data_IF_854341908117
#
_entry.id   IF_854341908117
#
_cell.length_a   1.000
_cell.length_b   1.000
_cell.length_c   1.000
_cell.angle_alpha   90.00
_cell.angle_beta   90.00
_cell.angle_gamma   90.00
#
_symmetry.space_group_name_H-M   'P 1'
#
loop_
_entity.id
_entity.type
_entity.pdbx_description
1 polymer ?
#
# COMPACT_ATOMS: atom_id res chain seq x y z
N UNK A 1 -46.85 44.39 6.60
CA UNK A 1 -46.73 42.92 7.21
C UNK A 1 -46.48 41.99 6.00
N UNK A 2 -45.74 41.84 5.44
CA UNK A 2 -45.21 41.16 3.99
C UNK A 2 -44.55 39.70 4.80
N UNK A 3 -44.99 39.01 4.28
CA UNK A 3 -44.46 37.43 4.70
C UNK A 3 -43.53 36.92 3.64
N UNK A 4 -42.43 37.20 4.14
CA UNK A 4 -40.94 36.19 3.05
C UNK A 4 -41.01 35.12 2.83
N UNK A 5 -41.17 34.75 1.94
CA UNK A 5 -41.35 33.47 1.28
C UNK A 5 -39.54 32.48 1.14
N UNK A 6 -40.04 31.80 2.06
CA UNK A 6 -38.57 31.31 2.73
C UNK A 6 -38.54 30.28 1.76
N UNK A 7 -36.86 29.99 2.09
CA UNK A 7 -36.09 28.79 1.21
C UNK A 7 -36.63 27.59 0.80
N UNK A 8 -36.75 27.35 -0.76
CA UNK A 8 -36.74 26.22 -1.17
C UNK A 8 -34.89 25.87 -1.09
N UNK A 9 -34.68 25.20 -0.24
CA UNK A 9 -33.70 24.11 -0.17
C UNK A 9 -33.67 23.27 -0.53
N UNK A 10 -32.63 23.49 -1.89
CA UNK A 10 -32.28 22.65 -3.13
C UNK A 10 -31.74 21.12 -1.78
N UNK A 11 -33.18 20.16 -1.82
CA UNK A 11 -32.20 18.63 -1.48
C UNK A 11 -31.39 18.24 -2.79
N UNK A 12 -30.43 19.15 -2.63
CA UNK A 12 -29.13 18.33 -3.14
C UNK A 12 -29.35 16.52 -3.41
N UNK A 13 -29.71 16.25 -4.49
CA UNK A 13 -29.92 14.67 -4.31
C UNK A 13 -28.47 13.93 -3.18
N UNK A 14 -28.50 13.13 -2.70
CA UNK A 14 -27.53 12.32 -2.16
C UNK A 14 -26.18 12.14 -3.27
N UNK A 15 -27.46 11.31 -4.49
CA UNK A 15 -26.43 10.57 -5.62
C UNK A 15 -25.67 12.14 -6.59
N UNK A 16 -25.67 12.74 -5.97
CA UNK A 16 -25.04 14.51 -6.53
C UNK A 16 -23.76 14.39 -5.93
N UNK A 17 -24.05 14.15 -4.66
CA UNK A 17 -23.12 14.55 -3.44
C UNK A 17 -21.93 13.30 -3.30
N UNK A 18 -22.26 12.22 -3.75
CA UNK A 18 -21.45 10.81 -4.52
C UNK A 18 -20.65 11.57 -5.54
N UNK A 19 -20.63 11.72 -6.41
CA UNK A 19 -20.10 11.74 -8.04
C UNK A 19 -18.83 12.18 -7.54
N UNK A 20 -17.62 11.46 -8.21
CA UNK A 20 -16.21 12.33 -7.67
C UNK A 20 -16.06 13.44 -8.89
N UNK A 21 -15.46 14.61 -8.07
CA UNK A 21 -15.73 15.40 -8.56
C UNK A 21 -14.58 15.21 -10.25
N UNK A 22 -14.75 15.38 -11.22
CA UNK A 22 -13.59 15.27 -12.65
C UNK A 22 -13.24 16.77 -13.43
N UNK A 23 -13.61 17.66 -12.37
CA UNK A 23 -12.80 19.28 -13.03
C UNK A 23 -11.37 18.96 -13.32
N UNK A 24 -10.68 18.29 -12.06
CA UNK A 24 -9.77 18.72 -12.86
C UNK A 24 -8.91 18.04 -13.91
N UNK A 25 -9.86 16.33 -15.12
CA UNK A 25 -9.62 16.11 -15.36
C UNK A 25 -9.76 16.94 -16.85
N UNK A 26 -10.39 18.19 -17.07
CA UNK A 26 -10.98 18.87 -17.79
C UNK A 26 -9.21 19.45 -18.36
N UNK A 27 -7.98 19.76 -17.15
CA UNK A 27 -6.72 20.26 -17.47
C UNK A 27 -6.24 19.53 -18.16
N UNK A 28 -5.29 19.85 -19.40
CA UNK A 28 -4.62 18.95 -20.01
C UNK A 28 -3.56 18.16 -19.81
N UNK A 29 -3.01 18.88 -18.54
CA UNK A 29 -1.13 18.64 -18.14
C UNK A 29 -1.99 17.61 -17.16
N UNK A 30 -2.90 17.81 -16.17
CA UNK A 30 -3.15 17.23 -14.73
C UNK A 30 -3.87 15.53 -15.27
N UNK A 31 -4.77 15.50 -17.02
CA UNK A 31 -5.40 14.80 -16.97
C UNK A 31 -4.30 13.76 -17.89
N UNK A 32 -3.46 14.16 -18.56
CA UNK A 32 -2.04 13.94 -19.30
C UNK A 32 -1.44 12.83 -17.84
N UNK A 33 -0.46 13.35 -16.86
CA UNK A 33 -0.40 12.33 -15.50
C UNK A 33 -1.06 11.75 -15.11
N UNK A 34 -2.08 11.96 -14.85
CA UNK A 34 -3.38 10.81 -14.47
C UNK A 34 -3.49 9.85 -15.11
N UNK A 35 -3.29 9.88 -16.37
CA UNK A 35 -3.63 8.92 -17.21
C UNK A 35 -2.62 8.27 -17.20
N UNK A 36 -1.46 8.66 -17.59
CA UNK A 36 0.14 8.04 -17.24
C UNK A 36 0.56 7.10 -16.03
N UNK A 37 -0.06 8.16 -14.52
CA UNK A 37 -0.21 7.24 -13.48
C UNK A 37 -1.16 6.20 -13.38
N UNK A 38 -2.27 6.38 -14.22
CA UNK A 38 -3.15 4.73 -13.90
C UNK A 38 -2.72 3.77 -14.64
N UNK A 39 -2.13 4.02 -16.18
CA UNK A 39 -1.83 2.79 -16.91
C UNK A 39 -0.72 2.71 -15.95
N UNK A 40 0.48 3.19 -15.57
CA UNK A 40 2.03 2.29 -14.86
C UNK A 40 1.26 1.49 -13.91
N UNK A 41 0.51 2.60 -12.69
CA UNK A 41 -0.36 1.61 -11.86
C UNK A 41 -0.62 0.63 -11.76
N UNK A 42 -1.96 0.33 -13.26
CA UNK A 42 -2.64 -0.73 -12.92
C UNK A 42 -1.36 -1.95 -13.56
N UNK A 43 -0.44 -1.89 -14.40
CA UNK A 43 0.53 -2.54 -14.75
C UNK A 43 0.97 -3.34 -13.38
N UNK A 44 1.78 -1.98 -13.26
CA UNK A 44 2.56 -2.66 -11.55
C UNK A 44 1.81 -3.16 -10.75
N UNK A 45 0.32 -3.22 -10.65
CA UNK A 45 -0.05 -4.41 -9.69
C UNK A 45 -0.47 -5.26 -10.62
N UNK A 46 -0.27 -5.64 -11.60
CA UNK A 46 -0.73 -6.77 -13.20
C UNK A 46 0.76 -7.48 -12.17
N UNK A 47 1.81 -6.66 -11.93
CA UNK A 47 2.79 -7.67 -11.86
C UNK A 47 3.87 -7.84 -10.91
N UNK A 48 2.28 -7.49 -9.99
CA UNK A 48 2.90 -8.02 -8.08
C UNK A 48 3.04 -9.16 -7.71
N UNK A 49 2.01 -9.94 -8.46
CA UNK A 49 1.76 -11.70 -8.45
C UNK A 49 2.74 -12.43 -9.19
N UNK A 50 3.38 -11.98 -10.37
CA UNK A 50 4.38 -12.41 -11.52
C UNK A 50 5.54 -12.82 -10.39
N UNK A 51 6.35 -12.05 -9.66
CA UNK A 51 7.35 -12.36 -8.83
C UNK A 51 7.64 -13.43 -8.02
N UNK A 52 6.50 -13.46 -6.94
CA UNK A 52 6.54 -14.48 -6.16
C UNK A 52 5.98 -15.47 -6.44
N UNK A 53 4.69 -15.46 -7.48
CA UNK A 53 4.29 -16.77 -8.20
C UNK A 53 5.88 -17.44 -8.72
N UNK A 54 6.62 -16.53 -9.55
CA UNK A 54 7.40 -17.41 -10.82
C UNK A 54 8.42 -17.90 -9.26
N UNK A 55 9.22 -17.06 -8.30
CA UNK A 55 10.02 -17.60 -7.57
C UNK A 55 9.50 -18.94 -7.28
N UNK A 56 8.27 -19.06 -6.16
CA UNK A 56 7.73 -19.97 -5.78
C UNK A 56 7.81 -20.88 -7.04
N UNK A 57 7.10 -21.35 -8.09
CA UNK A 57 6.87 -22.23 -9.36
C UNK A 57 8.71 -22.87 -9.74
N UNK A 58 9.46 -21.84 -9.74
CA UNK A 58 10.73 -22.14 -9.81
C UNK A 58 12.02 -23.23 -8.72
N UNK A 59 11.22 -22.86 -7.15
CA UNK A 59 11.91 -23.25 -6.56
C UNK A 59 10.97 -24.04 -5.00
N UNK A 60 9.78 -24.05 -5.03
CA UNK A 60 8.92 -24.84 -4.37
C UNK A 60 9.44 -24.45 -2.57
N UNK A 61 9.97 -23.42 -2.93
CA UNK A 61 10.61 -22.51 -1.27
C UNK A 61 9.69 -21.21 -0.85
N UNK A 62 8.52 -21.46 0.33
CA UNK A 62 8.48 -20.73 0.62
C UNK A 62 9.43 -19.38 1.38
N UNK A 63 10.33 -19.95 1.93
CA UNK A 63 11.43 -18.89 2.55
C UNK A 63 12.05 -18.02 1.30
N UNK A 64 11.72 -18.65 0.33
CA UNK A 64 12.71 -17.78 -0.39
C UNK A 64 11.62 -16.82 -1.04
N UNK A 65 10.35 -17.05 -1.31
CA UNK A 65 9.23 -16.21 -1.38
C UNK A 65 9.40 -15.08 -0.63
N UNK A 66 9.66 -15.31 1.09
CA UNK A 66 9.25 -14.38 2.11
C UNK A 66 10.91 -13.54 2.04
N UNK A 67 11.95 -14.30 1.18
CA UNK A 67 12.95 -13.75 1.21
C UNK A 67 13.02 -12.28 0.27
N UNK A 68 12.05 -12.39 -0.46
CA UNK A 68 11.75 -11.35 -1.75
C UNK A 68 11.22 -10.08 -1.13
N UNK A 69 10.82 -10.06 0.35
CA UNK A 69 10.57 -8.98 1.00
C UNK A 69 11.46 -8.57 1.31
N UNK A 70 12.66 -9.65 1.87
CA UNK A 70 13.83 -8.49 2.71
C UNK A 70 14.79 -8.07 1.27
N UNK A 71 14.64 -8.16 -0.05
CA UNK A 71 15.72 -7.94 -1.37
C UNK A 71 14.46 -6.28 -1.87
N UNK A 72 13.18 -6.06 -1.38
CA UNK A 72 12.38 -5.15 -1.02
C UNK A 72 12.95 -4.16 -0.17
N UNK A 73 12.83 -4.18 1.15
CA UNK A 73 13.29 -3.79 2.27
C UNK A 73 14.08 -2.96 2.40
N UNK A 74 15.34 -3.44 2.00
CA UNK A 74 16.75 -2.58 1.95
C UNK A 74 16.47 -1.31 0.91
N UNK A 75 16.40 -1.43 -0.15
CA UNK A 75 15.72 -0.36 -1.27
C UNK A 75 14.69 0.66 -0.57
N UNK A 76 13.82 -0.25 0.37
CA UNK A 76 13.06 0.83 0.52
C UNK A 76 13.20 1.66 1.99
N UNK A 77 14.29 1.07 2.57
CA UNK A 77 14.02 2.13 3.89
C UNK A 77 15.72 3.07 3.24
N UNK A 78 16.54 2.91 2.34
CA UNK A 78 17.44 3.49 1.91
C UNK A 78 17.60 4.46 0.83
N UNK A 79 16.55 4.51 -0.52
CA UNK A 79 16.66 4.71 -0.91
C UNK A 79 15.57 6.12 -0.87
N UNK A 80 14.68 6.72 -0.27
CA UNK A 80 14.16 7.81 0.16
C UNK A 80 15.19 8.66 0.90
N UNK A 81 16.00 7.84 1.86
CA UNK A 81 17.01 8.94 3.15
C UNK A 81 17.96 10.01 1.80
N UNK A 82 18.39 8.79 0.40
CA UNK A 82 19.41 9.90 -0.14
C UNK A 82 18.97 10.17 -1.28
N UNK A 83 17.59 9.69 -2.16
CA UNK A 83 16.82 9.59 -3.52
C UNK A 83 16.13 11.49 -2.85
N UNK A 84 15.50 11.31 -1.96
CA UNK A 84 14.96 12.15 -2.10
C UNK A 84 15.65 14.09 -2.35
N UNK A 85 16.54 14.17 -1.62
CA UNK A 85 17.87 15.41 -1.90
C UNK A 85 17.86 15.22 -3.64
N UNK A 86 17.88 14.29 -4.41
CA UNK A 86 18.45 14.50 -5.39
C UNK A 86 16.89 14.98 -6.25
N UNK A 87 16.14 13.81 -6.08
CA UNK A 87 14.65 14.35 -6.68
C UNK A 87 14.31 16.01 -6.54
N UNK A 88 14.91 16.66 -5.31
CA UNK A 88 14.36 18.10 -5.15
C UNK A 88 15.11 18.73 -5.54
N UNK A 89 16.54 18.51 -6.26
CA UNK A 89 17.32 18.87 -7.38
C UNK A 89 16.72 19.37 -8.49
N UNK A 90 16.37 18.13 -9.13
CA UNK A 90 15.91 18.01 -10.30
C UNK A 90 14.65 18.33 -10.68
N UNK A 91 14.23 18.61 -12.44
CA UNK A 91 13.02 18.90 -12.77
C UNK A 91 12.38 17.62 -12.40
N UNK A 92 11.15 17.99 -11.90
CA UNK A 92 10.03 17.08 -11.66
C UNK A 92 9.52 15.74 -13.01
N UNK A 93 9.31 16.50 -13.47
CA UNK A 93 8.86 15.83 -15.17
C UNK A 93 10.12 14.72 -15.24
N UNK A 94 11.72 15.45 -15.50
CA UNK A 94 12.53 14.40 -15.94
C UNK A 94 12.56 13.17 -15.00
N UNK A 95 13.26 13.52 -13.71
CA UNK A 95 12.86 12.81 -12.67
C UNK A 95 11.15 11.34 -12.78
N UNK A 96 10.09 12.08 -12.72
CA UNK A 96 9.32 10.85 -13.37
C UNK A 96 9.34 10.02 -14.58
N UNK A 97 9.88 11.23 -15.98
CA UNK A 97 10.35 9.96 -17.20
C UNK A 97 11.59 8.88 -16.93
N UNK A 98 12.45 9.49 -16.30
CA UNK A 98 14.03 8.77 -15.87
C UNK A 98 13.13 7.13 -14.88
N UNK A 99 12.15 7.42 -14.24
CA UNK A 99 11.70 5.82 -13.32
C UNK A 99 10.78 5.93 -14.17
N UNK A 100 9.79 5.90 -15.32
CA UNK A 100 9.30 5.22 -16.04
C UNK A 100 10.22 4.86 -16.78
N UNK A 101 11.38 4.72 -17.23
CA UNK A 101 12.41 4.41 -18.39
C UNK A 101 12.77 3.26 -17.44
N UNK A 102 13.43 4.13 -16.21
CA UNK A 102 13.91 2.71 -15.28
C UNK A 102 12.79 1.49 -14.98
N UNK A 103 11.93 1.44 -15.24
CA UNK A 103 10.79 0.70 -14.61
C UNK A 103 10.58 -0.13 -15.90
N UNK A 104 10.28 0.44 -17.52
CA UNK A 104 10.16 -0.03 -18.27
C UNK A 104 11.41 -1.41 -18.96
N UNK A 105 13.06 -0.54 -18.41
CA UNK A 105 13.79 -1.94 -18.35
C UNK A 105 14.14 -2.75 -18.07
N UNK A 106 13.50 -2.37 -16.04
CA UNK A 106 13.45 -4.02 -15.38
C UNK A 106 12.47 -4.56 -16.10
N UNK A 107 11.11 -4.38 -16.36
CA UNK A 107 10.29 -4.82 -16.90
C UNK A 107 10.89 -5.42 -18.02
N UNK A 108 11.28 -5.79 -18.96
CA UNK A 108 12.16 -5.71 -20.07
C UNK A 108 13.11 -6.98 -19.63
N UNK A 109 13.72 -6.63 -18.22
CA UNK A 109 14.42 -7.30 -17.87
C UNK A 109 13.66 -8.87 -17.17
N UNK A 110 12.70 -8.32 -16.66
CA UNK A 110 12.24 -9.58 -16.31
C UNK A 110 11.54 -10.44 -17.35
N UNK A 111 10.77 -10.17 -18.19
CA UNK A 111 10.30 -10.34 -19.14
C UNK A 111 11.63 -11.20 -19.84
N UNK A 112 12.74 -10.94 -20.55
CA UNK A 112 14.00 -11.48 -20.64
C UNK A 112 14.43 -12.65 -20.20
N UNK A 113 14.77 -12.55 -18.78
CA UNK A 113 14.68 -13.40 -17.69
C UNK A 113 13.54 -14.86 -17.65
N UNK A 114 12.12 -14.84 -18.08
CA UNK A 114 11.32 -15.29 -17.83
C UNK A 114 11.29 -15.92 -19.32
N UNK A 115 11.50 -15.68 -20.56
CA UNK A 115 11.70 -16.28 -21.95
C UNK A 115 13.06 -17.31 -21.87
N UNK A 116 13.92 -16.59 -21.08
CA UNK A 116 14.95 -18.67 -20.19
C UNK A 116 14.66 -19.70 -20.37
N UNK A 117 15.47 -20.88 -21.06
CA UNK A 117 14.87 -21.98 -21.25
C UNK A 117 15.17 -22.46 -19.63
N UNK A 118 15.80 -21.67 -18.59
CA UNK A 118 15.87 -21.48 -17.10
C UNK A 118 15.98 -20.57 -16.82
N UNK A 119 15.04 -20.00 -16.22
CA UNK A 119 14.53 -18.91 -15.73
C UNK A 119 15.84 -18.39 -14.27
N UNK A 120 16.98 -17.52 -13.99
CA UNK A 120 17.35 -17.27 -12.71
C UNK A 120 17.08 -16.70 -11.96
N UNK A 121 16.73 -17.76 -10.80
CA UNK A 121 16.08 -16.86 -9.56
C UNK A 121 16.51 -16.01 -8.91
N UNK A 122 18.18 -15.98 -8.68
CA UNK A 122 18.71 -14.83 -8.46
C UNK A 122 18.53 -13.35 -9.06
N UNK A 123 18.18 -13.44 -10.47
CA UNK A 123 17.89 -12.20 -11.59
C UNK A 123 16.63 -11.89 -10.71
N UNK A 124 15.34 -12.19 -9.70
CA UNK A 124 14.38 -12.04 -9.85
C UNK A 124 14.43 -11.36 -8.64
N UNK A 125 15.47 -11.51 -7.49
CA UNK A 125 15.88 -10.64 -6.50
C UNK A 125 16.41 -8.92 -6.86
N UNK A 126 17.64 -9.35 -7.43
CA UNK A 126 18.12 -8.21 -8.26
C UNK A 126 17.07 -7.19 -8.96
N UNK A 127 16.26 -7.79 -9.98
CA UNK A 127 15.55 -7.09 -9.98
C UNK A 127 14.32 -6.37 -9.25
N UNK A 128 13.72 -7.10 -8.93
CA UNK A 128 12.98 -6.95 -7.38
C UNK A 128 13.77 -5.60 -6.42
N UNK A 129 14.77 -5.45 -5.89
CA UNK A 129 15.40 -4.39 -5.28
C UNK A 129 15.41 -3.11 -5.92
N UNK A 130 16.05 -3.87 -7.19
CA UNK A 130 16.27 -2.61 -7.96
C UNK A 130 14.68 -1.59 -8.60
N UNK A 131 14.09 -2.27 -9.27
CA UNK A 131 12.41 -1.99 -9.22
C UNK A 131 11.87 -1.29 -8.05
N UNK A 132 11.60 -1.73 -6.71
CA UNK A 132 11.94 -0.94 -6.09
C UNK A 132 12.31 0.72 -5.71
N UNK A 133 13.75 0.31 -6.05
CA UNK A 133 14.51 1.62 -5.84
C UNK A 133 14.23 2.99 -6.45
N UNK A 134 13.61 2.03 -8.06
CA UNK A 134 13.23 3.19 -8.70
C UNK A 134 11.85 3.66 -8.37
N UNK A 135 11.15 3.02 -8.08
CA UNK A 135 9.55 3.19 -7.61
C UNK A 135 10.12 4.54 -6.33
N UNK A 136 10.74 3.94 -5.59
CA UNK A 136 11.29 4.81 -4.09
C UNK A 136 11.23 6.24 -4.77
N UNK A 137 12.02 6.01 -5.10
CA UNK A 137 12.46 7.41 -5.80
C UNK A 137 11.55 8.37 -6.87
N UNK A 138 10.70 7.81 -7.49
CA UNK A 138 9.59 8.59 -8.29
C UNK A 138 8.55 9.18 -7.41
N UNK A 139 8.27 8.75 -6.33
CA UNK A 139 7.33 8.93 -5.72
C UNK A 139 7.38 10.28 -4.67
N UNK A 140 8.04 10.73 -4.63
CA UNK A 140 8.00 12.50 -3.81
C UNK A 140 8.23 13.38 -5.34
N UNK A 141 8.48 13.28 -6.34
CA UNK A 141 8.11 13.58 -7.79
C UNK A 141 6.90 13.40 -8.20
N UNK A 142 6.32 13.17 -7.88
CA UNK A 142 4.58 12.83 -8.09
C UNK A 142 3.81 13.25 -7.40
N UNK A 143 4.47 13.09 -5.43
CA UNK A 143 3.11 13.94 -4.60
C UNK A 143 2.99 15.77 -5.32
N UNK A 144 4.42 16.03 -5.63
CA UNK A 144 4.81 17.21 -5.34
C UNK A 144 4.20 18.05 -7.26
N UNK A 145 3.57 17.06 -7.95
CA UNK A 145 3.15 17.88 -9.19
C UNK A 145 2.11 17.78 -9.17
N UNK A 146 0.87 17.03 -8.44
CA UNK A 146 -0.10 17.69 -8.40
C UNK A 146 -0.89 19.16 -8.04
N UNK A 147 -0.40 19.52 -6.75
CA UNK A 147 0.01 20.82 -7.09
C UNK A 147 0.21 22.16 -7.59
N UNK A 148 0.98 21.42 -8.37
CA UNK A 148 1.53 22.65 -9.83
C UNK A 148 0.24 22.30 -10.66
N UNK A 149 -0.23 21.64 -11.13
CA UNK A 149 -1.43 21.16 -12.10
C UNK A 149 -2.66 21.81 -12.19
N UNK A 150 -3.26 21.51 -10.45
CA UNK A 150 -4.45 21.98 -10.59
C UNK A 150 -4.57 22.72 -9.41
N UNK A 151 -5.40 24.28 -9.42
CA UNK A 151 -5.58 25.05 -8.64
C UNK A 151 -5.83 24.58 -6.79
N UNK A 152 -5.77 25.35 -5.59
CA UNK A 152 -5.92 24.58 -4.46
C UNK A 152 -6.98 24.46 -4.37
N UNK A 153 -8.14 24.85 -4.78
CA UNK A 153 -10.14 24.17 -4.87
C UNK A 153 -10.05 23.12 -5.44
N UNK A 154 -9.05 22.58 -6.41
CA UNK A 154 -9.56 21.23 -6.93
C UNK A 154 -8.64 20.49 -6.55
N UNK A 155 -7.86 19.89 -5.80
CA UNK A 155 -6.64 19.41 -4.98
C UNK A 155 -6.94 18.27 -4.52
N UNK A 156 -8.29 18.37 -3.65
CA UNK A 156 -9.24 17.48 -2.81
C UNK A 156 -10.17 16.76 -4.32
N UNK A 157 -10.45 17.17 -4.49
CA UNK A 157 -10.42 16.07 -6.28
C UNK A 157 -9.55 15.51 -7.01
N UNK A 158 -8.34 16.02 -7.09
CA UNK A 158 -7.24 15.57 -7.87
C UNK A 158 -6.76 13.98 -7.22
N UNK A 159 -6.81 14.43 -5.59
CA UNK A 159 -6.80 13.32 -4.50
C UNK A 159 -7.62 12.49 -4.78
N UNK A 160 -8.99 12.77 -4.65
CA UNK A 160 -10.09 11.61 -4.78
C UNK A 160 -9.74 11.33 -6.32
N UNK A 161 -9.76 11.53 -7.23
CA UNK A 161 -9.32 10.77 -8.75
C UNK A 161 -7.96 9.53 -8.75
N UNK A 162 -7.10 10.25 -7.70
CA UNK A 162 -6.04 9.24 -7.64
C UNK A 162 -6.15 8.36 -6.73
N UNK A 163 -6.82 8.61 -5.78
CA UNK A 163 -7.65 7.14 -4.73
C UNK A 163 -8.26 6.15 -5.71
N UNK A 164 -9.06 6.86 -6.47
CA UNK A 164 -10.36 5.89 -7.23
C UNK A 164 -9.18 5.06 -8.28
N UNK A 165 -8.26 5.05 -8.92
CA UNK A 165 -7.35 4.21 -10.04
C UNK A 165 -6.89 3.53 -8.83
N UNK A 166 -6.07 4.15 -7.89
CA UNK A 166 -5.18 3.18 -7.03
C UNK A 166 -6.10 2.51 -6.34
N UNK A 167 -7.21 2.28 -5.97
CA UNK A 167 -8.06 1.59 -5.45
C UNK A 167 -8.57 0.64 -6.17
N UNK A 168 -8.86 0.92 -7.64
CA UNK A 168 -9.38 -0.14 -8.86
C UNK A 168 -7.99 -1.33 -9.30
N UNK A 169 -6.71 -0.46 -9.45
CA UNK A 169 -5.28 -1.04 -9.37
C UNK A 169 -4.93 -2.21 -8.70
N UNK A 170 -5.63 -2.27 -7.30
CA UNK A 170 -4.78 -2.71 -5.63
C UNK A 170 -6.10 -3.81 -6.17
N UNK A 171 -7.50 -3.58 -6.34
CA UNK A 171 -8.19 -4.64 -6.45
C UNK A 171 -7.80 -5.36 -8.03
N UNK A 172 -8.42 -4.74 -8.86
CA UNK A 172 -7.99 -5.75 -10.32
C UNK A 172 -6.72 -5.78 -10.93
N UNK A 173 -6.08 -5.14 -10.31
CA UNK A 173 -4.19 -5.72 -10.87
C UNK A 173 -3.77 -6.65 -10.64
N UNK A 174 -3.72 -7.75 -9.22
CA UNK A 174 -3.65 -8.75 -9.35
C UNK A 174 -4.36 -9.70 -10.06
N UNK A 175 -5.47 -9.52 -9.55
CA UNK A 175 -6.86 -10.59 -9.98
C UNK A 175 -6.53 -10.99 -11.69
N UNK A 176 -6.49 -9.58 -12.74
CA UNK A 176 -6.30 -9.55 -13.98
C UNK A 176 -4.63 -10.30 -14.22
N UNK A 177 -3.33 -10.42 -13.23
CA UNK A 177 -2.00 -10.82 -13.18
C UNK A 177 -2.10 -12.29 -13.24
N UNK A 178 -2.89 -12.61 -12.06
CA UNK A 178 -3.22 -13.97 -11.95
C UNK A 178 -4.16 -14.97 -13.04
N UNK A 179 -5.38 -14.32 -13.33
CA UNK A 179 -5.99 -14.21 -14.78
C UNK A 179 -4.95 -14.88 -15.83
N UNK A 180 -3.97 -13.78 -16.15
CA UNK A 180 -2.89 -13.59 -17.41
C UNK A 180 -2.04 -14.79 -17.06
N UNK A 181 -1.31 -14.96 -16.17
CA UNK A 181 -0.35 -16.22 -15.73
C UNK A 181 -0.97 -17.28 -15.85
N UNK A 182 -2.24 -18.00 -15.89
CA UNK A 182 -2.91 -18.74 -15.81
C UNK A 182 -3.63 -18.82 -17.50
N UNK A 183 -3.79 -18.30 -18.20
CA UNK A 183 -4.45 -18.06 -19.43
C UNK A 183 -3.11 -18.49 -20.32
N UNK A 184 -1.70 -17.19 -19.92
CA UNK A 184 -0.76 -17.08 -21.37
C UNK A 184 1.19 -16.93 -20.84
N UNK A 185 0.79 -17.24 -19.21
CA UNK A 185 1.87 -17.47 -18.73
C UNK A 185 2.85 -16.27 -18.23
N UNK A 186 3.62 -16.27 -17.50
CA UNK A 186 4.05 -15.48 -16.99
C UNK A 186 4.77 -14.25 -17.76
N UNK A 187 5.69 -14.79 -19.03
CA UNK A 187 6.19 -13.78 -19.76
C UNK A 187 5.02 -12.78 -19.93
N UNK A 188 3.13 -12.88 -19.92
CA UNK A 188 2.71 -11.73 -20.95
C UNK A 188 2.31 -10.79 -19.70
N UNK A 189 2.60 -11.15 -18.21
CA UNK A 189 2.21 -9.85 -17.59
C UNK A 189 3.51 -9.65 -17.64
N UNK A 190 4.69 -9.74 -17.66
CA UNK A 190 5.87 -8.74 -17.53
C UNK A 190 6.04 -8.04 -19.22
N UNK A 191 5.96 -8.57 -19.75
CA UNK A 191 5.18 -7.60 -21.36
C UNK A 191 4.08 -6.65 -21.30
N UNK A 192 2.72 -7.07 -20.31
CA UNK A 192 2.23 -5.78 -20.59
C UNK A 192 2.85 -4.71 -19.35
N UNK A 193 3.29 -5.44 -18.36
CA UNK A 193 4.33 -4.19 -17.69
C UNK A 193 5.03 -3.12 -18.34
N UNK A 194 5.70 -3.80 -19.05
CA UNK A 194 6.65 -2.88 -19.92
C UNK A 194 5.98 -2.10 -20.99
N UNK A 195 4.62 -2.65 -21.87
CA UNK A 195 3.88 -1.66 -22.26
C UNK A 195 3.31 -0.81 -21.69
N UNK A 196 2.96 -0.68 -20.39
CA UNK A 196 2.25 0.14 -19.39
C UNK A 196 3.35 1.27 -19.04
N UNK A 197 4.50 0.68 -18.56
CA UNK A 197 5.67 1.78 -18.59
C UNK A 197 6.13 2.29 -19.64
N UNK A 198 5.97 1.89 -20.99
CA UNK A 198 6.35 2.72 -21.90
C UNK A 198 5.70 3.71 -22.39
N UNK A 199 3.86 3.06 -22.12
CA UNK A 199 2.92 3.87 -22.41
C UNK A 199 2.84 5.28 -21.74
N UNK A 200 3.16 4.86 -20.14
CA UNK A 200 3.47 6.31 -19.63
C UNK A 200 4.00 7.10 -19.78
N UNK A 201 5.84 6.42 -20.16
CA UNK A 201 6.45 7.39 -20.71
C UNK A 201 6.10 8.34 -21.48
N UNK A 202 5.48 7.99 -22.51
CA UNK A 202 4.97 9.04 -23.67
C UNK A 202 3.93 9.55 -23.05
N UNK A 203 3.34 9.57 -22.22
CA UNK A 203 1.94 10.71 -22.07
C UNK A 203 2.72 11.61 -20.87
N UNK A 204 3.62 10.96 -20.02
CA UNK A 204 4.19 12.17 -19.20
C UNK A 204 5.12 12.83 -19.99
N UNK A 205 5.69 12.27 -20.98
CA UNK A 205 6.31 13.32 -21.92
C UNK A 205 6.00 14.36 -22.18
N UNK A 206 4.69 14.01 -22.74
CA UNK A 206 3.77 15.51 -23.48
C UNK A 206 3.52 16.52 -22.07
N UNK A 207 4.29 16.48 -20.76
CA UNK A 207 3.60 17.50 -19.74
C UNK A 207 5.06 18.77 -20.04
N UNK A 208 4.72 20.03 -19.62
CA UNK A 208 5.93 20.73 -19.77
C UNK A 208 7.08 20.61 -18.37
N UNK A 209 8.03 21.67 -18.73
CA UNK A 209 8.71 21.55 -18.06
C UNK A 209 8.38 21.99 -16.39
N UNK A 210 9.07 21.19 -15.20
CA UNK A 210 8.56 21.70 -14.24
C UNK A 210 9.98 21.83 -13.00
N UNK A 211 10.68 22.65 -12.99
CA UNK A 211 11.50 22.79 -12.53
C UNK A 211 11.47 22.63 -10.97
N UNK A 212 12.63 22.44 -10.18
CA UNK A 212 12.17 23.03 -8.50
C UNK A 212 12.28 24.12 -8.55
N UNK A 213 11.10 24.27 -7.29
CA UNK A 213 10.68 25.59 -6.36
C UNK A 213 11.47 25.97 -5.21
N UNK A 214 11.93 26.62 -5.12
CA UNK A 214 12.72 27.23 -4.05
C UNK A 214 14.40 26.06 -3.52
N UNK A 215 14.57 26.57 -2.32
CA UNK A 215 15.47 25.76 -1.58
C UNK A 215 14.26 24.74 -0.89
N UNK A 216 14.78 23.27 -0.64
CA UNK A 216 14.06 22.28 -0.42
C UNK A 216 15.17 22.14 1.10
N UNK A 217 14.28 21.84 2.28
CA UNK A 217 15.19 21.23 3.80
C UNK A 217 15.38 19.89 2.96
N UNK A 218 16.68 19.89 3.36
CA UNK A 218 16.72 18.11 3.09
C UNK A 218 16.75 17.51 4.18
N UNK A 219 16.19 16.33 3.47
CA UNK A 219 15.69 15.31 4.25
C UNK A 219 17.15 14.75 5.63
N UNK A 220 16.50 15.24 6.99
CA UNK A 220 18.24 15.19 7.26
C UNK A 220 17.89 13.83 8.69
N UNK A 221 18.38 13.08 9.03
CA UNK A 221 18.80 12.19 9.80
C UNK A 221 18.33 12.41 11.30
N UNK A 222 18.53 13.72 11.03
CA UNK A 222 18.31 14.45 12.76
C UNK A 222 17.15 14.66 12.98
N UNK A 223 15.89 15.12 11.76
CA UNK A 223 14.23 14.86 11.91
C UNK A 223 13.74 13.75 12.14
N UNK A 224 14.50 12.80 11.66
CA UNK A 224 13.75 11.31 12.06
C UNK A 224 14.10 10.86 12.99
N UNK A 225 15.36 11.01 13.66
CA UNK A 225 15.56 11.04 15.02
C UNK A 225 14.82 12.38 16.08
N UNK A 226 14.63 13.22 15.60
CA UNK A 226 13.53 13.95 16.04
C UNK A 226 11.98 13.27 16.60
N UNK A 227 11.99 12.84 15.47
CA UNK A 227 10.71 12.43 15.56
C UNK A 227 10.56 11.34 16.16
N UNK A 228 11.76 9.97 16.36
CA UNK A 228 11.30 9.10 17.61
C UNK A 228 11.86 9.79 18.94
N UNK A 229 12.84 10.65 19.18
CA UNK A 229 12.45 11.33 20.41
C UNK A 229 11.38 11.99 20.64
N UNK A 230 10.69 12.32 19.70
CA UNK A 230 9.34 13.11 20.21
C UNK A 230 8.00 11.51 20.80
N UNK A 231 8.88 10.26 20.02
CA UNK A 231 7.63 9.44 20.09
C UNK A 231 7.58 9.02 21.79
N UNK A 232 8.77 8.94 21.95
CA UNK A 232 9.49 8.79 23.55
C UNK A 232 8.41 9.13 24.73
N UNK A 233 8.09 8.38 25.74
CA UNK A 233 6.85 8.82 26.60
C UNK A 233 5.27 9.09 26.53
N UNK A 234 5.62 9.55 25.04
CA UNK A 234 3.75 9.20 24.36
C UNK A 234 3.40 7.87 23.83
N UNK A 235 2.76 7.70 25.23
CA UNK A 235 2.07 6.07 24.79
C UNK A 235 0.59 5.85 23.54
N UNK A 236 0.02 6.87 23.74
CA UNK A 236 -0.80 6.87 22.18
C UNK A 236 -0.16 6.85 21.14
N UNK A 237 0.98 7.31 20.85
CA UNK A 237 1.71 7.41 19.45
C UNK A 237 1.90 5.95 19.19
N UNK A 238 3.46 5.64 20.26
CA UNK A 238 4.03 4.52 20.53
C UNK A 238 3.04 3.26 20.18
N UNK A 239 1.54 3.07 20.32
CA UNK A 239 0.71 2.56 20.56
C UNK A 239 0.17 1.99 19.45
N UNK A 240 0.17 3.18 18.25
CA UNK A 240 -0.75 3.04 16.98
C UNK A 240 0.59 2.35 16.56
N UNK A 241 2.13 2.62 16.36
CA UNK A 241 2.96 1.86 15.75
C UNK A 241 3.31 0.39 15.91
N UNK A 242 2.87 0.54 17.40
CA UNK A 242 3.53 -0.80 18.03
C UNK A 242 2.27 -2.10 17.49
N UNK A 243 1.29 -1.39 17.78
CA UNK A 243 -0.01 -2.19 17.34
C UNK A 243 -0.04 -2.75 15.72
N UNK A 244 0.13 -1.72 15.11
CA UNK A 244 0.21 -2.19 13.48
C UNK A 244 1.79 -2.66 13.00
N UNK A 245 2.87 -2.25 13.65
CA UNK A 245 4.07 -3.72 13.70
C UNK A 245 3.70 -4.88 13.83
N UNK A 246 2.65 -5.08 14.95
CA UNK A 246 2.43 -6.51 15.06
C UNK A 246 1.82 -6.91 14.49
N UNK A 247 0.76 -6.26 13.70
CA UNK A 247 -0.22 -6.80 12.56
C UNK A 247 0.57 -7.02 11.58
N UNK A 248 1.17 -6.16 10.99
CA UNK A 248 1.88 -6.25 9.53
C UNK A 248 3.25 -7.53 9.74
N UNK A 249 3.86 -7.55 11.03
CA UNK A 249 4.84 -8.79 11.06
C UNK A 249 4.43 -9.88 11.15
N UNK A 250 3.42 -10.10 12.42
CA UNK A 250 2.73 -11.66 12.33
C UNK A 250 1.76 -12.03 11.88
N UNK A 251 0.77 -10.78 11.12
CA UNK A 251 -0.63 -11.29 10.46
C UNK A 251 -0.61 -10.93 9.12
N UNK A 252 0.56 -11.00 7.99
CA UNK A 252 0.75 -10.95 6.77
C UNK A 252 1.48 -11.50 5.92
N UNK A 253 0.49 -12.75 5.49
CA UNK A 253 1.09 -14.28 5.27
C UNK A 253 1.08 -13.63 3.12
N UNK A 254 1.46 -12.65 3.39
CA UNK A 254 1.21 -12.49 1.51
C UNK A 254 2.19 -13.69 0.56
N UNK A 255 3.36 -13.84 1.21
CA UNK A 255 4.76 -14.52 0.33
C UNK A 255 4.30 -16.25 0.38
N UNK A 256 2.97 -16.45 1.20
CA UNK A 256 2.18 -17.90 1.39
C UNK A 256 1.34 -18.28 0.04
N UNK A 257 0.90 -16.63 -0.31
CA UNK A 257 -0.30 -16.55 -1.16
C UNK A 257 0.22 -17.68 -2.62
N UNK A 258 1.31 -18.05 -3.12
CA UNK A 258 1.63 -18.75 -4.30
C UNK A 258 1.11 -20.36 -3.50
N UNK A 259 2.03 -20.80 -2.64
CA UNK A 259 2.12 -21.91 -1.61
C UNK A 259 1.07 -22.31 -1.38
N UNK A 260 -0.24 -21.38 -0.93
CA UNK A 260 -1.30 -21.65 -0.69
C UNK A 260 -2.59 -21.76 -1.37
N UNK A 261 -2.31 -20.90 -2.65
CA UNK A 261 -3.88 -21.36 -3.98
C UNK A 261 -2.98 -22.60 -4.19
N UNK A 262 -1.77 -22.83 -4.80
CA UNK A 262 -1.55 -24.45 -5.67
C UNK A 262 -1.41 -25.46 -4.84
N UNK A 263 -1.32 -25.55 -3.48
CA UNK A 263 -0.94 -26.58 -2.60
C UNK A 263 -2.58 -27.00 -1.91
N UNK A 264 -2.79 -25.70 -1.13
CA UNK A 264 -3.89 -25.85 -0.01
C UNK A 264 -5.69 -25.70 -1.20
N UNK A 265 -5.44 -24.72 -1.30
CA UNK A 265 -6.42 -24.55 -2.54
C UNK A 265 -6.70 -25.24 -3.55
N UNK A 266 -5.85 -26.46 -3.81
CA UNK A 266 -5.57 -26.68 -5.24
C UNK A 266 -5.98 -25.99 -6.63
N UNK A 267 -5.76 -24.67 -6.41
CA UNK A 267 -6.08 -23.91 -7.62
C UNK A 267 -4.93 -23.59 -8.65
N UNK A 268 -4.73 -22.45 -8.79
CA UNK A 268 -3.71 -22.10 -10.29
C UNK A 268 -3.01 -20.22 -9.55
N UNK A 269 -2.38 -20.32 -10.90
CA UNK A 269 -2.43 -18.42 -10.65
C UNK A 269 -3.33 -17.40 -10.78
N UNK A 270 -4.22 -17.85 -11.40
CA UNK A 270 -5.33 -17.27 -11.26
C UNK A 270 -5.48 -17.23 -9.69
N UNK A 271 -5.91 -18.02 -8.67
CA UNK A 271 -5.81 -18.27 -7.62
C UNK A 271 -5.17 -17.54 -6.63
N UNK A 272 -3.84 -17.27 -7.14
CA UNK A 272 -3.30 -16.90 -6.48
C UNK A 272 -3.17 -15.27 -6.51
N UNK A 273 -3.80 -14.57 -7.97
CA UNK A 273 -4.32 -13.38 -7.78
C UNK A 273 -5.73 -12.89 -7.34
N UNK A 274 -6.60 -13.93 -7.19
CA UNK A 274 -7.44 -13.70 -6.30
C UNK A 274 -7.28 -13.17 -4.86
N UNK A 275 -6.38 -14.16 -4.21
CA UNK A 275 -5.88 -14.01 -3.07
C UNK A 275 -5.05 -12.72 -2.82
N UNK A 276 -4.32 -12.08 -4.03
CA UNK A 276 -3.83 -11.07 -3.63
C UNK A 276 -4.70 -9.73 -3.17
N UNK A 277 -5.60 -9.77 -4.15
CA UNK A 277 -7.08 -8.99 -4.54
C UNK A 277 -7.93 -8.86 -3.27
N UNK A 278 -7.76 -10.06 -2.98
CA UNK A 278 -9.17 -10.26 -1.61
C UNK A 278 -8.94 -9.02 -0.37
N UNK A 279 -7.74 -8.72 0.09
CA UNK A 279 -7.81 -7.68 1.12
C UNK A 279 -8.27 -6.54 0.58
N UNK A 280 -7.77 -5.88 -0.14
CA UNK A 280 -8.07 -4.09 -1.06
C UNK A 280 -9.13 -4.63 -1.44
N UNK A 281 -10.26 -5.80 -1.47
CA UNK A 281 -11.19 -5.66 -2.26
C UNK A 281 -12.16 -5.61 -0.56
N UNK A 282 -11.89 -5.77 0.31
CA UNK A 282 -12.07 -5.74 1.78
C UNK A 282 -12.19 -4.38 2.46
N UNK A 283 -10.93 -3.98 1.86
CA UNK A 283 -10.63 -2.29 2.53
C UNK A 283 -11.19 -1.25 1.42
N UNK A 284 -11.23 -1.54 0.23
CA UNK A 284 -12.60 -0.89 -0.48
C UNK A 284 -13.58 -0.89 -0.18
N UNK A 285 -14.51 -2.25 0.29
CA UNK A 285 -16.04 -2.22 0.87
C UNK A 285 -15.94 -1.30 2.11
N UNK A 286 -14.71 -1.34 3.20
CA UNK A 286 -14.69 -0.87 4.30
C UNK A 286 -14.54 0.73 3.77
N UNK A 287 -13.99 1.49 2.85
CA UNK A 287 -14.05 2.62 2.86
C UNK A 287 -15.24 3.02 2.61
N UNK A 288 -16.47 2.63 1.77
CA UNK A 288 -17.79 2.85 1.21
C UNK A 288 -18.41 3.17 2.73
N UNK A 289 -18.44 2.28 3.79
CA UNK A 289 -19.10 2.12 4.79
C UNK A 289 -18.24 3.19 5.88
N UNK A 290 -17.14 3.86 6.25
CA UNK A 290 -16.29 4.42 6.71
C UNK A 290 -17.08 5.25 7.54
N UNK A 291 -17.78 6.10 7.53
CA UNK A 291 -18.48 7.31 7.55
C UNK A 291 -18.83 7.38 9.24
N UNK A 292 -18.81 5.72 10.04
CA UNK A 292 -19.39 5.87 11.59
C UNK A 292 -18.01 6.27 12.54
N UNK A 293 -16.57 6.38 12.16
CA UNK A 293 -15.24 5.93 12.25
C UNK A 293 -15.21 7.45 12.71
N UNK A 294 -15.39 8.46 12.43
CA UNK A 294 -15.80 9.82 13.26
C UNK A 294 -16.71 10.10 14.39
N UNK A 295 -17.20 8.85 14.47
CA UNK A 295 -18.01 9.33 15.91
C UNK A 295 -17.31 7.95 16.91
N UNK A 296 -16.20 7.53 16.48
CA UNK A 296 -15.37 6.71 17.55
C UNK A 296 -14.09 7.80 18.51
N UNK A 297 -15.06 7.37 19.88
CA UNK A 297 -13.66 8.05 20.85
C UNK A 297 -13.32 7.74 21.51
N UNK A 298 -13.00 6.62 21.66
CA UNK A 298 -11.82 5.70 21.92
C UNK A 298 -11.27 5.22 21.17
N UNK A 299 -10.40 5.95 20.77
CA UNK A 299 -9.64 5.56 19.07
C UNK A 299 -8.70 4.14 19.30
N UNK A 300 -7.70 4.13 20.48
CA UNK A 300 -6.96 3.16 20.75
C UNK A 300 -7.51 1.84 20.73
N UNK A 301 -8.87 1.51 21.96
CA UNK A 301 -9.67 0.77 21.56
C UNK A 301 -9.99 -0.13 20.04
N UNK A 302 -10.59 0.83 19.82
CA UNK A 302 -11.22 0.71 17.89
C UNK A 302 -9.74 0.05 17.30
N UNK A 303 -8.73 0.96 16.93
CA UNK A 303 -7.47 0.62 16.76
C UNK A 303 -7.19 -1.26 17.33
N UNK A 304 -7.70 -1.23 18.27
CA UNK A 304 -6.72 -2.65 18.89
C UNK A 304 -7.88 -3.82 18.94
N UNK A 305 -9.12 -3.32 18.47
CA UNK A 305 -10.50 -4.38 18.27
C UNK A 305 -9.84 -5.13 16.71
N UNK A 306 -10.30 -3.63 15.82
CA UNK A 306 -9.37 -3.93 14.46
C UNK A 306 -8.38 -4.51 14.00
N UNK A 307 -7.36 -4.29 15.11
CA UNK A 307 -6.22 -5.33 14.55
C UNK A 307 -5.96 -6.33 14.64
N UNK A 308 -6.76 -7.09 16.14
CA UNK A 308 -7.65 -8.35 16.64
C UNK A 308 -8.42 -8.80 15.51
N UNK A 309 -9.20 -8.47 14.58
CA UNK A 309 -10.23 -8.86 13.64
C UNK A 309 -9.16 -8.91 12.69
N UNK A 310 -8.54 -8.54 12.49
CA UNK A 310 -7.17 -8.65 10.97
C UNK A 310 -6.67 -10.26 11.84
N UNK A 311 -5.98 -10.16 12.52
CA UNK A 311 -5.13 -11.73 13.17
C UNK A 311 -6.10 -12.76 13.49
N UNK A 312 -7.60 -12.47 13.79
CA UNK A 312 -8.73 -13.54 13.66
C UNK A 312 -9.16 -13.86 12.52
N UNK A 313 -9.39 -13.40 11.26
CA UNK A 313 -9.18 -13.12 9.94
C UNK A 313 -8.22 -14.21 9.53
N UNK A 314 -7.34 -13.73 9.52
CA UNK A 314 -5.80 -13.99 8.98
C UNK A 314 -5.91 -15.62 9.80
N UNK A 315 -6.11 -15.67 10.73
CA UNK A 315 -5.98 -17.09 11.61
C UNK A 315 -7.00 -18.32 11.06
N UNK A 316 -8.20 -17.31 10.64
CA UNK A 316 -9.02 -18.58 10.44
C UNK A 316 -8.80 -18.83 8.58
N UNK A 317 -8.59 -17.82 7.57
CA UNK A 317 -7.98 -18.13 6.46
C UNK A 317 -7.13 -19.36 6.55
N UNK A 318 -5.83 -19.91 7.34
CA UNK A 318 -5.32 -20.69 7.66
C UNK A 318 -5.39 -22.10 7.42
N UNK A 319 -7.24 -22.18 7.84
CA UNK A 319 -8.14 -23.11 8.04
C UNK A 319 -8.65 -23.51 6.64
N UNK A 320 -8.58 -22.90 5.99
CA UNK A 320 -9.65 -22.77 4.75
C UNK A 320 -9.18 -24.11 3.23
N UNK A 321 -9.62 -24.14 2.75
CA UNK A 321 -9.73 -25.63 1.97
C UNK A 321 -9.76 -24.85 0.43
N UNK A 322 -10.93 -24.10 0.64
CA UNK A 322 -11.44 -23.36 -0.69
C UNK A 322 -11.05 -22.33 -1.07
N UNK A 323 -11.48 -21.85 -2.14
CA UNK A 323 -11.20 -20.18 -2.72
C UNK A 323 -12.08 -19.47 -2.06
N UNK A 324 -13.55 -19.58 -2.17
CA UNK A 324 -13.97 -18.44 -1.48
C UNK A 324 -14.31 -18.14 0.09
N UNK A 325 -14.31 -18.89 0.63
CA UNK A 325 -14.18 -18.86 2.01
C UNK A 325 -12.84 -17.85 2.29
N UNK A 326 -11.64 -18.35 1.61
CA UNK A 326 -10.38 -18.02 2.07
C UNK A 326 -10.22 -16.72 1.18
N UNK A 327 -11.03 -16.53 0.34
CA UNK A 327 -11.38 -14.63 -0.05
C UNK A 327 -12.27 -14.10 0.79
N UNK A 328 -13.20 -14.43 1.66
CA UNK A 328 -14.23 -14.03 2.50
C UNK A 328 -12.97 -13.48 3.97
N UNK A 329 -12.28 -14.16 4.10
CA UNK A 329 -11.59 -13.92 5.48
C UNK A 329 -10.55 -12.74 4.98
N UNK A 330 -9.93 -13.13 3.96
CA UNK A 330 -8.87 -12.06 3.76
C UNK A 330 -9.53 -10.63 3.24
N UNK A 331 -10.83 -10.68 3.14
CA UNK A 331 -11.50 -9.32 2.95
C UNK A 331 -11.78 -9.21 4.21
N UNK A 332 -12.51 -9.47 5.06
CA UNK A 332 -12.45 -9.49 6.40
C UNK A 332 -11.51 -8.50 6.84
N UNK A 333 -10.07 -9.11 6.95
CA UNK A 333 -8.91 -8.65 7.14
C UNK A 333 -8.57 -7.49 7.00
N UNK A 334 -8.67 -7.15 5.55
CA UNK A 334 -7.89 -5.80 4.50
C UNK A 334 -9.42 -4.60 5.13
N UNK A 335 -10.72 -5.19 5.29
CA UNK A 335 -11.54 -4.16 6.12
C UNK A 335 -11.37 -3.74 7.50
N UNK A 336 -10.30 -4.83 8.02
CA UNK A 336 -10.44 -4.81 9.63
C UNK A 336 -8.99 -3.28 9.39
N UNK A 337 -8.26 -3.91 8.63
CA UNK A 337 -6.92 -3.05 8.09
C UNK A 337 -7.03 -1.34 8.00
N UNK A 338 -8.22 -1.58 6.95
CA UNK A 338 -8.63 -0.12 6.74
C UNK A 338 -9.03 0.63 7.75
N UNK A 339 -9.91 -0.07 8.63
CA UNK A 339 -10.67 0.84 9.94
C UNK A 339 -9.31 1.36 10.77
N UNK A 340 -8.36 0.63 11.20
CA UNK A 340 -7.20 0.28 11.24
C UNK A 340 -6.29 1.78 11.26
N UNK A 341 -6.38 1.68 10.12
CA UNK A 341 -5.47 3.00 9.23
C UNK A 341 -5.77 3.84 9.66
N UNK A 342 -7.44 3.91 9.18
CA UNK A 342 -8.04 5.21 9.72
C UNK A 342 -8.39 5.88 10.56
N UNK A 343 -8.29 4.93 11.67
CA UNK A 343 -7.84 5.77 13.06
C UNK A 343 -6.43 5.91 13.82
N UNK A 344 -5.87 5.06 13.40
CA UNK A 344 -4.14 5.46 13.67
C UNK A 344 -4.04 6.44 12.83
N UNK A 345 -4.00 6.78 11.92
CA UNK A 345 -3.86 8.20 10.99
C UNK A 345 -4.61 9.50 11.62
N UNK A 346 -5.76 9.22 12.29
CA UNK A 346 -6.91 10.18 12.34
C UNK A 346 -5.57 10.74 14.21
N UNK A 347 -5.63 9.79 14.99
CA UNK A 347 -4.86 10.06 16.16
C UNK A 347 -3.37 10.19 16.25
N UNK A 348 -3.12 9.78 15.01
CA UNK A 348 -1.49 10.82 14.79
C UNK A 348 -1.59 12.07 14.23
N UNK A 349 -2.88 12.67 13.58
CA UNK A 349 -3.09 13.91 13.50
C UNK A 349 -3.31 14.92 14.06
N UNK A 350 -4.08 14.22 15.47
CA UNK A 350 -4.88 15.22 16.74
C UNK A 350 -3.39 15.10 17.79
N UNK A 351 -2.49 14.24 17.71
CA UNK A 351 -1.83 13.73 19.05
C UNK A 351 -0.34 14.70 18.61
N UNK A 352 -0.20 14.35 17.35
CA UNK A 352 1.09 15.81 16.80
C UNK A 352 0.95 16.90 16.64
N UNK A 353 1.97 17.62 16.84
CA UNK A 353 1.93 19.27 16.84
C UNK A 353 2.28 19.28 15.42
N UNK A 354 1.76 20.65 14.58
CA UNK A 354 1.72 20.33 12.93
C UNK A 354 3.34 20.68 12.66
N UNK A 355 4.49 21.27 13.36
CA UNK A 355 5.91 21.34 13.20
C UNK A 355 6.11 19.75 13.56
N UNK A 356 6.45 18.98 13.97
CA UNK A 356 6.20 17.57 14.13
C UNK A 356 5.49 16.43 12.80
N UNK A 357 4.05 16.67 12.17
CA UNK A 357 3.53 16.18 11.69
C UNK A 357 3.91 15.25 10.42
N UNK A 358 4.79 16.05 9.76
CA UNK A 358 5.44 15.66 8.63
C UNK A 358 6.10 14.61 8.93
N UNK A 359 7.40 14.71 10.12
CA UNK A 359 8.53 13.60 10.36
C UNK A 359 7.59 12.67 10.65
N UNK A 360 6.36 12.33 11.66
CA UNK A 360 5.89 11.07 12.23
C UNK A 360 5.39 10.61 10.85
N UNK A 361 4.58 11.14 10.10
CA UNK A 361 4.05 10.67 8.72
C UNK A 361 4.78 10.16 7.58
N UNK A 362 6.33 10.54 8.14
CA UNK A 362 7.66 10.13 7.43
C UNK A 362 7.75 8.74 8.10
N UNK A 363 7.80 8.31 9.62
CA UNK A 363 8.06 7.39 10.06
C UNK A 363 6.73 6.13 10.03
N UNK A 364 5.46 7.18 9.91
CA UNK A 364 4.49 5.44 9.53
C UNK A 364 4.39 5.52 7.84
N UNK A 365 5.32 6.05 7.04
CA UNK A 365 5.25 5.69 5.76
C UNK A 365 6.17 4.42 5.33
N UNK A 366 7.54 4.49 6.42
CA UNK A 366 8.36 4.03 6.53
C UNK A 366 7.90 2.32 7.41
N UNK A 367 7.46 2.50 8.08
CA UNK A 367 6.37 1.25 9.07
C UNK A 367 5.80 0.69 7.99
N UNK A 368 4.54 1.51 7.31
CA UNK A 368 3.89 0.00 6.47
C UNK A 368 4.30 0.07 5.45
N UNK A 369 5.56 0.48 4.89
CA UNK A 369 6.27 0.02 3.80
C UNK A 369 6.87 -0.87 3.92
N UNK A 370 7.65 -0.98 5.19
CA UNK A 370 8.57 -2.12 5.82
C UNK A 370 8.12 -3.33 6.68
N UNK A 371 7.18 -3.26 7.20
CA UNK A 371 6.90 -3.99 8.22
C UNK A 371 6.34 -5.40 7.42
N UNK A 372 5.75 -5.47 6.30
CA UNK A 372 4.54 -6.41 5.94
C UNK A 372 6.18 -6.97 5.18
N UNK A 373 7.12 -6.81 5.01
CA UNK A 373 8.36 -7.01 4.19
C UNK A 373 9.15 -7.99 5.29
N UNK A 374 9.03 -7.67 6.33
CA UNK A 374 9.11 -8.70 7.91
C UNK A 374 8.31 -9.54 8.01
N UNK A 375 7.35 -9.41 7.86
CA UNK A 375 6.20 -10.31 7.97
C UNK A 375 6.03 -11.58 6.56
N UNK A 376 6.21 -10.95 5.45
CA UNK A 376 6.81 -11.98 4.54
C UNK A 376 7.95 -12.77 4.59
N UNK A 377 8.89 -12.27 4.96
CA UNK A 377 10.09 -13.45 5.67
C UNK A 377 10.01 -14.19 6.79
N UNK A 378 9.32 -13.49 8.23
CA UNK A 378 8.74 -14.50 8.90
C UNK A 378 7.48 -15.65 8.54
N UNK A 379 6.73 -15.26 7.40
CA UNK A 379 5.76 -16.34 7.51
C UNK A 379 6.53 -17.22 6.21
N UNK A 380 7.05 -16.66 5.17
CA UNK A 380 7.90 -17.82 4.86
C UNK A 380 8.86 -18.48 5.27
N UNK A 381 9.65 -18.31 6.52
CA UNK A 381 10.68 -19.08 7.23
C UNK A 381 9.77 -19.98 7.73
N UNK A 382 9.01 -19.64 8.57
CA UNK A 382 8.28 -20.12 9.47
C UNK A 382 7.17 -21.39 8.68
N UNK A 383 6.95 -20.82 7.36
CA UNK A 383 6.17 -22.14 6.78
C UNK A 383 6.95 -23.04 6.21
N UNK A 384 8.20 -22.91 5.91
CA UNK A 384 9.57 -23.70 5.34
C UNK A 384 9.91 -24.67 6.45
N UNK A 385 10.12 -24.25 7.87
CA UNK A 385 10.09 -25.13 9.01
C UNK A 385 9.13 -25.97 9.28
N UNK A 386 8.21 -25.93 9.16
CA UNK A 386 6.55 -26.18 9.74
C UNK A 386 5.68 -26.75 8.22
N UNK A 387 4.59 -25.83 8.63
CA UNK A 387 3.82 -26.08 7.44
C UNK A 387 3.10 -24.58 7.45
N UNK A 388 2.35 -24.59 6.11
CA UNK A 388 1.35 -23.30 5.84
C UNK A 388 0.54 -22.70 6.56
N UNK A 389 -0.33 -23.82 7.16
CA UNK A 389 -1.53 -23.71 8.39
C UNK A 389 -0.77 -23.21 9.24
N UNK A 390 -0.05 -24.02 9.82
CA UNK A 390 0.81 -23.08 10.87
C UNK A 390 1.48 -21.94 11.06
N UNK A 391 1.71 -21.94 10.04
CA UNK A 391 2.66 -20.65 10.15
C UNK A 391 1.44 -19.55 9.54
N UNK A 392 0.40 -19.18 8.96
CA UNK A 392 -0.64 -18.37 8.79
C UNK A 392 -1.40 -18.61 9.95
N UNK A 393 -1.90 -19.46 11.22
CA UNK A 393 -2.88 -19.79 12.15
C UNK A 393 -2.07 -19.25 13.01
N UNK A 394 -0.51 -19.76 13.64
CA UNK A 394 0.37 -18.81 14.37
C UNK A 394 0.74 -17.43 14.37
N UNK A 395 0.67 -16.73 12.99
CA UNK A 395 0.78 -15.53 12.84
C UNK A 395 -0.64 -14.75 13.16
N UNK A 396 -2.00 -15.42 12.67
CA UNK A 396 -2.61 -14.42 13.10
C UNK A 396 -3.02 -14.79 14.77
N UNK A 397 -2.76 -15.59 15.09
CA UNK A 397 -2.86 -15.84 16.96
C UNK A 397 -1.79 -14.87 17.21
N UNK A 398 -0.26 -14.52 16.97
CA UNK A 398 0.93 -13.97 17.72
C UNK A 398 0.45 -12.58 17.24
N UNK A 399 -0.25 -11.91 15.97
CA UNK A 399 -0.94 -10.93 15.86
C UNK A 399 -1.72 -10.13 16.57
N UNK A 400 -2.78 -11.26 17.49
CA UNK A 400 -3.81 -10.87 18.61
C UNK A 400 -3.30 -10.64 20.01
N UNK A 401 -2.08 -11.83 19.81
CA UNK A 401 -1.41 -11.36 21.21
C UNK A 401 -0.33 -10.14 21.29
N UNK A 402 0.05 -10.18 19.77
CA UNK A 402 0.95 -8.90 20.19
C UNK A 402 0.31 -7.40 20.35
N UNK A 403 -1.31 -7.36 19.93
CA UNK A 403 -1.89 -6.20 19.56
C UNK A 403 -2.68 -6.20 21.17
N UNK A 404 -2.90 -7.21 21.99
CA UNK A 404 -3.42 -7.26 23.61
C UNK A 404 -2.76 -6.63 24.27
N UNK A 405 -1.25 -7.17 24.22
CA UNK A 405 -0.10 -7.34 25.14
C UNK A 405 -0.11 -5.98 25.01
N UNK A 406 0.25 -5.00 23.86
CA UNK A 406 0.47 -3.30 23.46
C UNK A 406 -0.65 -2.80 24.08
N UNK A 407 -1.63 -3.42 23.61
CA UNK A 407 -2.78 -2.66 24.42
C UNK A 407 -3.09 -2.09 25.99
N UNK A 408 -1.97 -3.99 26.67
CA UNK A 408 -2.71 -4.05 28.09
C UNK A 408 -1.24 -3.05 28.60
N UNK A 409 -0.07 -3.14 28.04
CA UNK A 409 1.16 -2.46 28.32
C UNK A 409 1.15 -0.78 28.34
N UNK A 410 0.12 -0.21 27.28
CA UNK A 410 0.00 1.39 27.03
C UNK A 410 -1.46 1.64 27.63
N UNK A 411 -1.85 1.66 28.60
CA UNK A 411 -3.06 2.04 29.01
C UNK A 411 -3.34 3.43 28.83
N UNK A 412 -2.66 4.19 28.63
CA UNK A 412 -3.39 5.90 27.72
C UNK A 412 -3.18 5.78 26.46
N UNK A 413 -2.77 5.03 25.63
CA UNK A 413 -2.97 4.33 24.44
C UNK A 413 -4.52 3.79 24.53
N UNK A 414 -5.14 2.69 25.23
CA UNK A 414 -6.58 2.72 25.35
C UNK A 414 -7.07 3.58 26.02
N UNK A 415 -7.06 4.48 26.89
CA UNK A 415 -7.65 5.40 27.28
C UNK A 415 -8.15 6.80 26.61
N UNK A 416 -7.23 7.12 25.80
CA UNK A 416 -7.56 8.19 24.62
C UNK A 416 -8.64 8.30 24.13
N UNK A 417 -9.49 9.45 24.51
CA UNK A 417 -10.47 9.83 24.05
C UNK A 417 -10.49 11.48 22.92
N UNK A 418 -10.83 11.00 21.53
CA UNK A 418 -10.87 11.92 20.67
C UNK A 418 -11.22 13.57 21.45
N UNK A 419 -11.98 13.37 22.06
CA UNK A 419 -12.56 15.04 22.75
C UNK A 419 -11.73 15.32 23.75
N UNK A 420 -10.59 15.30 24.54
CA UNK A 420 -9.84 15.69 25.31
C UNK A 420 -8.95 16.44 24.32
N UNK A 421 -8.25 17.73 24.11
CA UNK A 421 -7.73 18.07 23.73
C UNK A 421 -6.17 17.45 24.11
N UNK A 422 -4.81 17.38 22.82
CA UNK A 422 -3.97 16.70 23.68
C UNK A 422 -3.12 16.85 24.70
N UNK A 423 -2.68 16.84 25.78
CA UNK A 423 -1.95 17.42 26.50
C UNK A 423 -0.71 17.18 26.71
#
# INVERSE_FOLDING_TARGET
>A
MAIDPLHTGERTSLFRRMRVDTRPLRRRDYRNLWIGQAISTVGGEIGTVAVPYQVYTLTHSTALVGLLGLASLIPLLVVPLVGGAIADALDRRAVLLRTETGMAVVAALFLANALLAHPRVWALFVLQGIAVSIFSLGRPAMSSLTPRLVPNEEIAAAAALTSVYNSLAAVGGPAVGGILIAAAGVPWTYGIDLVTYTASFFVIWLLPKMPPLGEVDRPSLRAILDGFRFLKGRQPLIGIFAVDTAAMVFGMPTALFPAIALHQLQGDAATVGYLYAAPYSGAFLGSLVSGWTSHVRRMGVGVTIAACVWGAAIAAFGFTTSLWPAMFFLAIAGGADFFSAVLRSTMLMRVTPDHLLGRLQGIEFMQVASAPSLGDLEAGVLASLTSLRFSVVSGGVLCIVGCIATALALPKFLRYDAREPAA
#
